data_IF_855317466859
#
_entry.id   IF_855317466859
#
_cell.length_a   1.000
_cell.length_b   1.000
_cell.length_c   1.000
_cell.angle_alpha   90.00
_cell.angle_beta   90.00
_cell.angle_gamma   90.00
#
_symmetry.space_group_name_H-M   'P 1'
#
loop_
_entity.id
_entity.type
_entity.pdbx_description
1 polymer ?
#
# COMPACT_ATOMS: atom_id res chain seq x y z
N UNK A 1 27.58 -7.89 0.15
CA UNK A 1 26.21 -8.32 1.14
C UNK A 1 26.69 -8.01 2.48
N UNK A 2 26.29 -6.46 2.61
CA UNK A 2 27.01 -6.34 4.35
C UNK A 2 25.43 -6.91 5.52
N UNK A 3 25.84 -6.37 6.39
CA UNK A 3 24.69 -6.64 7.51
C UNK A 3 23.34 -6.10 7.39
N UNK A 4 23.10 -4.90 6.85
CA UNK A 4 22.00 -4.19 6.36
C UNK A 4 21.16 -4.76 5.25
N UNK A 5 22.54 -4.87 4.25
CA UNK A 5 20.69 -5.92 3.41
C UNK A 5 20.57 -7.11 3.71
N UNK A 6 21.25 -7.79 4.81
CA UNK A 6 20.60 -8.80 5.31
C UNK A 6 19.21 -8.54 6.10
N UNK A 7 19.14 -7.75 6.60
CA UNK A 7 18.03 -7.47 7.76
C UNK A 7 16.87 -6.68 6.68
N UNK A 8 17.54 -6.10 5.59
CA UNK A 8 16.35 -5.29 4.43
C UNK A 8 15.77 -6.58 3.93
N UNK A 9 17.25 -7.47 3.76
CA UNK A 9 16.35 -8.91 2.60
C UNK A 9 14.94 -9.50 3.36
N UNK A 10 15.19 -9.56 4.95
CA UNK A 10 14.63 -10.57 5.99
C UNK A 10 13.15 -9.59 6.37
N UNK A 11 13.28 -8.02 6.22
CA UNK A 11 12.26 -7.12 6.24
C UNK A 11 11.49 -7.13 4.84
N UNK A 12 11.89 -7.80 4.27
CA UNK A 12 10.67 -7.42 2.84
C UNK A 12 9.92 -7.71 2.47
N UNK A 13 9.43 -8.59 3.18
CA UNK A 13 8.04 -9.85 2.94
C UNK A 13 6.96 -9.05 4.03
N UNK A 14 8.26 -8.35 5.45
CA UNK A 14 6.88 -7.55 6.28
C UNK A 14 6.40 -6.41 5.65
N UNK A 15 7.62 -5.79 4.94
CA UNK A 15 7.01 -4.46 4.17
C UNK A 15 5.92 -4.93 3.38
N UNK A 16 6.44 -6.00 2.11
CA UNK A 16 4.82 -6.35 1.33
C UNK A 16 4.02 -6.53 1.86
N UNK A 17 4.03 -7.01 3.31
CA UNK A 17 2.59 -7.32 3.98
C UNK A 17 1.64 -6.33 4.12
N UNK A 18 2.57 -5.18 4.91
CA UNK A 18 2.47 -3.97 4.99
C UNK A 18 1.47 -3.29 4.61
N UNK A 19 2.34 -3.19 3.34
CA UNK A 19 1.45 -2.68 2.46
C UNK A 19 0.24 -3.36 1.70
N UNK A 20 -0.16 -4.46 1.73
CA UNK A 20 -1.12 -5.07 1.20
C UNK A 20 -1.84 -4.77 2.34
N UNK A 21 -1.86 -4.85 3.81
CA UNK A 21 -2.77 -4.62 5.25
C UNK A 21 -3.25 -3.18 4.54
N UNK A 22 -2.22 -2.38 3.89
CA UNK A 22 -2.30 -0.73 3.80
C UNK A 22 -4.12 -0.57 2.73
N UNK A 23 -3.85 -1.80 2.34
CA UNK A 23 -4.98 -1.47 0.79
C UNK A 23 -5.91 -1.78 1.29
N UNK A 24 -6.09 -2.53 1.64
CA UNK A 24 -7.06 -4.00 2.40
C UNK A 24 -8.05 -2.94 3.71
N UNK A 25 -7.28 -2.25 4.55
CA UNK A 25 -7.98 -1.05 5.65
C UNK A 25 -8.55 -0.12 4.83
N UNK A 26 -8.19 0.49 3.67
CA UNK A 26 -8.61 1.63 3.12
C UNK A 26 -10.13 1.36 2.12
N UNK A 27 -9.65 -0.20 1.33
CA UNK A 27 -10.91 -1.25 0.57
C UNK A 27 -12.16 -1.18 1.70
N UNK A 28 -11.97 -1.78 2.88
CA UNK A 28 -12.87 -2.07 3.83
C UNK A 28 -13.85 -0.86 4.24
N UNK A 29 -13.02 0.29 4.36
CA UNK A 29 -13.50 2.00 4.62
C UNK A 29 -14.39 2.23 3.06
N UNK A 30 -14.10 2.38 2.04
CA UNK A 30 -14.90 2.31 0.67
C UNK A 30 -16.26 1.39 0.09
N UNK A 31 -15.91 0.18 0.99
CA UNK A 31 -16.88 -0.57 0.58
C UNK A 31 -18.00 -0.19 1.87
N UNK A 32 -18.03 0.77 2.33
CA UNK A 32 -19.28 0.91 3.51
C UNK A 32 -20.56 1.95 2.27
N UNK A 33 -21.64 1.66 2.10
CA UNK A 33 -22.96 2.10 1.34
C UNK A 33 -22.80 3.17 0.37
N UNK A 34 -21.73 2.75 -0.17
CA UNK A 34 -22.14 3.40 -2.17
C UNK A 34 -22.60 1.94 -3.08
N UNK A 35 -23.86 2.36 -3.09
CA UNK A 35 -24.56 1.62 -4.57
C UNK A 35 -23.84 1.38 -6.27
N UNK A 36 -23.17 2.31 -6.01
CA UNK A 36 -22.34 2.85 -7.15
C UNK A 36 -20.69 2.25 -7.33
N UNK A 37 -20.38 1.55 -5.73
CA UNK A 37 -19.03 1.57 -5.66
C UNK A 37 -18.47 0.11 -6.53
N UNK A 38 -17.88 1.00 -7.74
CA UNK A 38 -16.62 -0.10 -8.51
C UNK A 38 -15.67 -0.26 -7.74
N UNK A 39 -15.28 -1.46 -6.41
CA UNK A 39 -14.24 -1.94 -6.49
C UNK A 39 -13.19 -1.93 -6.98
N UNK A 40 -12.95 -2.05 -7.94
CA UNK A 40 -11.74 -2.15 -8.88
C UNK A 40 -11.08 -0.68 -9.10
N UNK A 41 -12.23 0.00 -9.33
CA UNK A 41 -11.71 1.72 -9.15
C UNK A 41 -11.41 2.09 -8.19
N UNK A 42 -12.24 1.92 -7.06
CA UNK A 42 -11.38 1.91 -5.44
C UNK A 42 -10.08 1.83 -5.31
N UNK A 43 -9.59 0.33 -5.61
CA UNK A 43 -8.73 -0.17 -5.41
C UNK A 43 -7.55 0.44 -5.81
N UNK A 44 -7.46 0.86 -7.42
CA UNK A 44 -6.64 1.64 -8.28
C UNK A 44 -6.83 2.58 -8.40
N UNK A 45 -7.30 3.95 -7.04
CA UNK A 45 -7.07 5.01 -6.22
C UNK A 45 -6.40 5.16 -5.26
N UNK A 46 -6.62 4.27 -4.31
CA UNK A 46 -5.85 3.64 -3.21
C UNK A 46 -4.32 3.68 -3.52
N UNK A 47 -4.34 2.36 -4.49
CA UNK A 47 -3.08 2.30 -5.34
C UNK A 47 -2.05 3.17 -5.49
N UNK A 48 -3.10 3.92 -6.11
CA UNK A 48 -2.31 5.34 -6.79
C UNK A 48 -2.26 6.28 -5.84
N UNK A 49 -2.63 6.60 -4.31
CA UNK A 49 -2.29 7.50 -3.32
C UNK A 49 -0.96 6.63 -2.77
N UNK A 50 -1.02 5.94 -2.39
CA UNK A 50 -0.25 5.39 -1.69
C UNK A 50 1.17 5.33 -2.55
N UNK A 51 1.36 4.89 -4.08
CA UNK A 51 2.30 5.21 -5.16
C UNK A 51 2.57 7.08 -4.71
N UNK A 52 1.96 7.85 -4.93
CA UNK A 52 2.37 9.18 -4.88
C UNK A 52 2.86 9.50 -3.49
N UNK A 53 2.67 8.89 -2.97
CA UNK A 53 3.30 9.11 -1.30
C UNK A 53 4.74 8.62 -1.02
N UNK A 54 4.94 7.36 -1.44
CA UNK A 54 6.18 6.90 -1.72
C UNK A 54 7.14 7.78 -2.40
N UNK A 55 6.82 8.52 -3.75
CA UNK A 55 7.48 9.66 -4.54
C UNK A 55 7.81 10.88 -3.83
N UNK A 56 6.96 11.32 -3.31
CA UNK A 56 6.77 12.17 -2.20
C UNK A 56 8.07 11.99 -0.76
N UNK A 57 8.15 10.88 -0.42
CA UNK A 57 9.14 10.34 0.49
C UNK A 57 10.54 10.05 -0.14
N UNK A 58 10.55 10.06 -1.42
CA UNK A 58 11.63 9.67 -2.18
C UNK A 58 12.73 11.50 -2.63
N UNK A 59 11.79 12.22 -2.18
CA UNK A 59 12.20 13.53 -3.17
C UNK A 59 12.17 14.31 -1.82
N UNK A 60 12.31 14.09 -0.55
CA UNK A 60 12.63 14.17 0.42
C UNK A 60 14.66 14.01 1.28
#
# INVERSE_FOLDING_TARGET
>A
MNAQDKELAQLHDTIVDDVKDLVDKYMSIVGWDVPENNEDEARKKILKIIKETIIKLEKK
#
